data_IF_535283565219
#
_entry.id   IF_535283565219
#
_cell.length_a   1.000
_cell.length_b   1.000
_cell.length_c   1.000
_cell.angle_alpha   90.00
_cell.angle_beta   90.00
_cell.angle_gamma   90.00
#
_symmetry.space_group_name_H-M   'P 1'
#
loop_
_entity.id
_entity.type
_entity.pdbx_description
1 polymer ?
#
# COMPACT_ATOMS: atom_id res chain seq x y z
N UNK A 1 -16.28 -26.33 -45.80
CA UNK A 1 -16.44 -24.61 -46.61
C UNK A 1 -17.06 -24.35 -45.63
N UNK A 2 -16.52 -23.66 -43.96
CA UNK A 2 -16.95 -23.00 -43.50
C UNK A 2 -18.22 -21.94 -43.84
N UNK A 3 -19.27 -21.50 -43.79
CA UNK A 3 -19.91 -20.35 -44.71
C UNK A 3 -19.68 -19.05 -43.64
N UNK A 4 -19.22 -18.12 -44.49
CA UNK A 4 -18.62 -16.70 -43.96
C UNK A 4 -20.37 -16.27 -44.00
N UNK A 5 -20.22 -15.99 -42.42
CA UNK A 5 -21.34 -15.05 -41.57
C UNK A 5 -21.33 -13.71 -42.25
N UNK A 6 -22.39 -13.31 -43.06
CA UNK A 6 -22.26 -11.75 -43.11
C UNK A 6 -22.72 -10.77 -42.17
N UNK A 7 -22.16 -10.20 -41.73
CA UNK A 7 -22.59 -9.05 -40.49
C UNK A 7 -22.77 -7.62 -41.63
N UNK A 8 -23.94 -7.45 -40.61
CA UNK A 8 -24.59 -6.08 -40.89
C UNK A 8 -23.89 -4.92 -39.97
N UNK A 9 -22.52 -4.41 -40.73
CA UNK A 9 -21.90 -3.29 -40.09
C UNK A 9 -22.76 -2.03 -39.39
N UNK A 10 -24.15 -1.77 -39.98
CA UNK A 10 -25.00 -1.43 -39.72
C UNK A 10 -26.12 -1.40 -38.17
N UNK A 11 -25.86 -2.24 -37.96
CA UNK A 11 -26.85 -2.89 -36.97
C UNK A 11 -25.69 -2.51 -35.43
N UNK A 12 -24.53 -2.52 -35.77
CA UNK A 12 -23.13 -2.07 -34.53
C UNK A 12 -23.47 -0.29 -34.70
N UNK A 13 -23.89 0.61 -35.88
CA UNK A 13 -23.87 1.91 -36.09
C UNK A 13 -22.65 2.19 -36.72
N UNK A 14 -21.93 1.04 -37.05
CA UNK A 14 -20.58 1.67 -37.82
C UNK A 14 -21.56 2.26 -39.43
N UNK A 15 -21.07 3.66 -40.04
CA UNK A 15 -21.31 3.72 -41.43
C UNK A 15 -20.67 3.23 -42.46
N UNK A 16 -20.44 2.68 -44.02
CA UNK A 16 -19.30 2.10 -44.48
C UNK A 16 -19.41 3.82 -45.80
N UNK A 17 -18.58 4.02 -46.05
CA UNK A 17 -18.46 4.97 -47.09
C UNK A 17 -17.73 4.91 -48.34
N UNK A 18 -17.79 3.53 -49.36
CA UNK A 18 -16.96 3.80 -50.63
C UNK A 18 -16.65 4.44 -51.70
N UNK A 19 -15.57 4.59 -51.97
CA UNK A 19 -15.15 5.48 -53.13
C UNK A 19 -14.72 4.78 -54.14
N UNK A 20 -15.44 4.60 -55.14
CA UNK A 20 -14.84 3.54 -56.40
C UNK A 20 -13.72 3.65 -57.22
N UNK A 21 -14.49 5.28 -57.29
CA UNK A 21 -13.01 5.78 -58.24
C UNK A 21 -11.59 5.71 -57.47
N UNK A 22 -11.98 6.02 -56.18
CA UNK A 22 -10.00 5.97 -55.63
C UNK A 22 -10.39 4.14 -55.00
N UNK A 23 -10.91 3.67 -54.93
CA UNK A 23 -10.68 2.10 -54.45
C UNK A 23 -10.63 2.21 -53.04
N UNK A 24 -11.28 2.82 -52.08
CA UNK A 24 -11.61 3.36 -50.82
C UNK A 24 -12.66 2.75 -50.45
N UNK A 25 -12.29 2.17 -49.15
CA UNK A 25 -13.87 1.94 -48.08
C UNK A 25 -13.16 2.59 -46.92
N UNK A 26 -14.09 3.77 -46.55
CA UNK A 26 -14.13 4.63 -45.28
C UNK A 26 -14.92 3.87 -44.13
N UNK A 27 -14.81 3.75 -43.16
CA UNK A 27 -15.86 3.01 -42.09
C UNK A 27 -15.81 4.39 -40.72
N UNK A 28 -17.03 4.74 -40.36
CA UNK A 28 -16.98 5.32 -39.21
C UNK A 28 -17.41 4.61 -37.91
N UNK A 29 -16.95 4.57 -37.05
CA UNK A 29 -16.57 3.32 -36.28
C UNK A 29 -16.96 3.82 -34.90
N UNK A 30 -17.96 3.43 -33.90
CA UNK A 30 -18.46 4.32 -33.07
C UNK A 30 -17.40 3.89 -31.83
N UNK A 31 -16.68 4.34 -31.25
CA UNK A 31 -15.45 4.85 -30.18
C UNK A 31 -15.70 3.52 -29.12
N UNK A 32 -17.28 3.50 -28.64
CA UNK A 32 -17.46 2.14 -28.11
C UNK A 32 -16.78 0.81 -28.55
N UNK A 33 -16.65 0.54 -29.43
CA UNK A 33 -16.54 -0.56 -30.34
C UNK A 33 -14.86 -0.42 -30.68
N UNK A 34 -13.64 -0.11 -30.30
CA UNK A 34 -12.57 0.21 -30.36
C UNK A 34 -12.21 -0.11 -29.34
N UNK A 35 -11.09 -1.12 -29.06
CA UNK A 35 -10.10 -1.42 -28.18
C UNK A 35 -9.73 0.06 -27.62
N UNK A 36 -9.45 -0.33 -26.37
CA UNK A 36 -8.68 0.70 -25.64
C UNK A 36 -7.13 0.59 -25.69
N UNK A 37 -7.09 2.16 -25.96
CA UNK A 37 -5.20 2.01 -25.88
C UNK A 37 -4.63 2.24 -24.34
N UNK A 38 -4.08 1.05 -23.78
CA UNK A 38 -3.64 1.61 -22.64
C UNK A 38 -2.40 1.51 -22.33
N UNK A 39 -2.06 3.39 -22.35
CA UNK A 39 -0.45 4.09 -21.64
C UNK A 39 -0.13 3.43 -20.29
N UNK A 40 0.84 2.48 -20.21
CA UNK A 40 0.81 2.61 -18.45
C UNK A 40 2.23 3.52 -18.37
N UNK A 41 2.25 4.52 -17.01
CA UNK A 41 3.37 5.35 -16.96
C UNK A 41 4.41 4.76 -15.90
N UNK A 42 3.84 3.93 -15.61
CA UNK A 42 4.68 3.32 -14.07
C UNK A 42 6.25 2.68 -14.27
N UNK A 43 6.68 2.50 -15.45
CA UNK A 43 8.00 1.64 -16.52
C UNK A 43 6.86 0.25 -16.76
N UNK A 44 7.19 -0.51 -17.17
CA UNK A 44 6.88 -1.64 -17.68
C UNK A 44 6.59 -2.59 -16.18
N UNK A 45 5.12 -2.73 -15.92
CA UNK A 45 5.45 -4.55 -14.70
C UNK A 45 5.82 -5.66 -15.37
N UNK A 46 7.08 -5.19 -14.91
CA UNK A 46 8.51 -6.80 -15.43
C UNK A 46 7.70 -7.65 -14.64
N UNK A 47 6.99 -8.38 -15.22
CA UNK A 47 6.57 -9.87 -14.24
C UNK A 47 7.91 -10.20 -13.52
N UNK A 48 7.86 -9.68 -12.32
CA UNK A 48 9.04 -10.34 -11.41
C UNK A 48 9.05 -12.23 -11.01
N UNK A 49 9.62 -12.75 -12.00
CA UNK A 49 9.77 -14.10 -11.37
C UNK A 49 10.02 -14.20 -10.10
N UNK A 50 8.70 -14.24 -9.40
CA UNK A 50 9.11 -14.53 -7.57
C UNK A 50 10.07 -15.94 -7.09
N UNK A 51 9.40 -17.05 -8.10
CA UNK A 51 9.90 -17.76 -7.93
C UNK A 51 11.77 -18.13 -8.33
N UNK A 52 12.43 -17.22 -8.93
CA UNK A 52 13.65 -16.84 -8.66
C UNK A 52 14.09 -16.06 -8.00
N UNK A 53 13.11 -15.45 -6.90
CA UNK A 53 14.07 -14.80 -5.67
C UNK A 53 14.15 -15.93 -4.49
N UNK A 54 15.78 -15.41 -4.58
CA UNK A 54 16.12 -16.94 -3.45
C UNK A 54 16.59 -16.01 -2.50
N UNK A 55 16.14 -16.31 -1.41
CA UNK A 55 16.98 -15.57 0.18
C UNK A 55 17.83 -16.45 -0.06
N UNK A 56 19.06 -14.83 0.14
CA UNK A 56 20.45 -14.94 0.56
C UNK A 56 20.56 -15.43 1.84
N UNK A 57 21.17 -16.54 2.47
CA UNK A 57 21.36 -16.69 4.06
C UNK A 57 22.48 -15.73 4.44
N UNK A 58 22.91 -15.08 5.41
CA UNK A 58 23.53 -14.13 5.78
C UNK A 58 23.68 -13.55 7.32
N UNK A 59 24.50 -12.86 7.97
CA UNK A 59 24.49 -11.62 9.31
C UNK A 59 24.51 -10.36 8.89
N UNK A 60 23.49 -9.60 9.79
CA UNK A 60 23.63 -8.45 9.73
C UNK A 60 23.83 -8.07 11.22
N UNK A 61 24.47 -7.11 11.96
CA UNK A 61 24.55 -6.46 13.17
C UNK A 61 24.77 -4.93 13.04
N UNK A 62 23.31 -4.42 13.36
CA UNK A 62 23.37 -2.94 13.58
C UNK A 62 23.56 -2.42 14.91
N UNK A 63 24.09 -1.47 14.89
CA UNK A 63 24.70 -0.92 16.24
C UNK A 63 24.48 0.59 16.82
N UNK A 64 23.64 1.45 17.20
CA UNK A 64 24.06 2.47 17.82
C UNK A 64 24.57 2.55 19.14
N UNK A 65 25.76 3.91 18.99
CA UNK A 65 26.39 4.30 20.67
C UNK A 65 26.18 5.67 20.91
N UNK A 66 25.98 5.65 21.86
CA UNK A 66 25.38 8.09 22.10
C UNK A 66 26.24 8.02 23.61
N UNK A 67 26.95 8.56 23.59
CA UNK A 67 28.20 9.61 24.98
C UNK A 67 27.57 10.79 25.30
N UNK A 68 27.73 10.84 26.44
CA UNK A 68 27.46 12.17 27.06
C UNK A 68 28.13 12.68 28.17
N UNK A 69 28.77 13.50 28.43
CA UNK A 69 29.89 13.94 29.71
C UNK A 69 29.41 15.49 29.75
N UNK A 70 28.94 15.51 30.74
CA UNK A 70 28.30 17.01 31.75
C UNK A 70 29.07 16.78 33.15
N UNK A 71 28.95 18.38 33.84
CA UNK A 71 29.92 18.25 34.50
C UNK A 71 29.54 17.51 36.07
N UNK A 72 30.19 16.57 36.88
CA UNK A 72 29.81 15.74 37.35
C UNK A 72 28.82 14.45 36.98
N UNK A 73 28.50 14.35 35.93
CA UNK A 73 27.66 13.11 35.20
C UNK A 73 28.22 12.72 33.96
N UNK A 74 28.43 11.14 33.94
CA UNK A 74 28.65 10.54 32.41
C UNK A 74 28.04 9.88 32.02
N UNK A 75 27.38 9.51 30.83
CA UNK A 75 26.56 8.53 30.18
C UNK A 75 26.77 7.85 29.18
N UNK A 76 26.80 6.75 28.62
CA UNK A 76 27.14 5.78 27.80
C UNK A 76 26.12 5.07 27.43
N UNK A 77 25.20 4.85 26.42
CA UNK A 77 24.39 4.00 25.73
C UNK A 77 24.23 3.71 24.47
N UNK A 78 23.12 2.61 24.22
CA UNK A 78 23.11 2.10 22.92
C UNK A 78 22.43 0.48 22.72
N UNK A 79 22.12 0.92 21.17
CA UNK A 79 21.62 -0.28 21.32
C UNK A 79 22.30 -0.89 20.01
N UNK A 80 22.10 -2.78 20.05
CA UNK A 80 22.43 -3.31 19.05
C UNK A 80 20.83 -4.00 18.40
N UNK A 81 20.96 -4.30 17.69
CA UNK A 81 19.98 -5.42 16.30
C UNK A 81 20.93 -6.15 15.69
N UNK A 82 20.66 -7.33 15.70
CA UNK A 82 21.38 -8.78 15.43
C UNK A 82 20.38 -9.65 13.91
N UNK A 83 20.32 -9.64 12.61
CA UNK A 83 19.76 -10.19 11.85
C UNK A 83 20.66 -11.33 11.74
N UNK A 84 19.74 -12.71 11.39
CA UNK A 84 19.97 -13.83 10.56
C UNK A 84 19.34 -14.14 9.64
N UNK A 85 19.81 -13.79 8.34
CA UNK A 85 18.97 -13.84 7.18
C UNK A 85 19.01 -15.88 7.08
N UNK A 86 18.00 -16.39 7.10
CA UNK A 86 18.10 -17.78 6.44
C UNK A 86 17.02 -18.10 4.68
N UNK A 87 17.12 -19.17 4.06
CA UNK A 87 16.13 -19.53 3.35
C UNK A 87 14.84 -19.54 3.40
N UNK A 88 14.11 -19.98 5.13
CA UNK A 88 12.72 -20.08 5.67
C UNK A 88 12.82 -18.43 5.84
N UNK A 89 13.00 -17.69 6.12
CA UNK A 89 13.31 -16.48 6.99
C UNK A 89 14.07 -15.62 7.47
N UNK A 90 13.93 -14.56 8.39
CA UNK A 90 14.68 -13.78 8.91
C UNK A 90 14.40 -13.69 10.51
N UNK A 91 15.68 -13.93 11.71
CA UNK A 91 15.94 -14.36 13.05
C UNK A 91 16.37 -12.84 13.24
N UNK A 92 15.49 -11.90 14.23
CA UNK A 92 15.87 -10.77 14.59
C UNK A 92 15.87 -10.71 16.56
N UNK A 93 17.23 -10.35 16.70
CA UNK A 93 16.99 -9.92 18.00
C UNK A 93 17.71 -8.63 18.24
N UNK A 94 16.94 -7.54 18.87
CA UNK A 94 17.56 -6.25 19.59
C UNK A 94 17.72 -6.10 21.35
N UNK A 95 18.96 -5.93 21.68
CA UNK A 95 19.30 -5.46 22.80
C UNK A 95 19.21 -3.97 22.91
N UNK A 96 19.45 -3.05 24.37
CA UNK A 96 19.68 -1.91 24.47
C UNK A 96 20.80 -1.86 25.92
N UNK A 97 21.47 -0.86 26.09
CA UNK A 97 22.10 -0.81 27.44
C UNK A 97 22.22 0.47 27.86
N UNK A 98 22.48 0.95 29.03
CA UNK A 98 22.81 2.66 29.65
C UNK A 98 23.88 2.63 31.05
N UNK A 99 24.89 2.85 30.54
CA UNK A 99 25.58 3.08 32.08
C UNK A 99 25.92 4.32 32.43
N UNK A 100 25.23 4.68 33.41
CA UNK A 100 25.48 5.88 33.93
C UNK A 100 26.51 6.50 34.94
N UNK A 101 26.90 7.32 34.94
CA UNK A 101 28.12 7.72 36.51
C UNK A 101 27.79 9.38 36.63
N UNK A 102 27.28 9.02 38.01
CA UNK A 102 27.27 10.40 38.43
C UNK A 102 27.53 10.70 40.17
N UNK A 103 27.58 11.40 40.50
CA UNK A 103 28.11 11.40 42.38
C UNK A 103 27.36 10.68 42.95
N UNK A 104 25.99 10.11 42.56
CA UNK A 104 25.55 9.32 43.83
C UNK A 104 25.70 7.37 43.11
N UNK A 105 27.12 7.32 42.44
CA UNK A 105 27.84 6.43 41.68
C UNK A 105 27.23 6.01 40.79
N UNK A 106 27.41 4.34 40.20
CA UNK A 106 27.42 4.14 38.71
C UNK A 106 26.30 3.44 38.79
N UNK A 107 25.25 3.43 37.75
CA UNK A 107 24.27 2.45 37.59
C UNK A 107 24.03 2.04 35.58
N UNK A 108 24.24 0.71 35.37
CA UNK A 108 24.10 0.10 34.31
C UNK A 108 22.57 -0.52 34.29
N UNK A 109 22.75 -0.95 33.10
CA UNK A 109 21.11 -1.57 32.75
C UNK A 109 21.37 -2.16 31.38
N UNK A 110 20.84 -3.32 31.12
CA UNK A 110 21.20 -3.87 29.91
C UNK A 110 19.74 -4.75 29.51
N UNK A 111 18.94 -3.78 28.75
CA UNK A 111 17.80 -4.78 28.78
C UNK A 111 17.43 -4.95 27.17
N UNK A 112 17.24 -6.78 26.87
CA UNK A 112 16.51 -6.84 25.55
C UNK A 112 15.08 -6.81 25.11
N UNK A 113 15.10 -6.14 24.21
CA UNK A 113 13.89 -5.56 23.26
C UNK A 113 12.66 -6.81 22.75
N UNK A 114 13.52 -6.35 21.62
CA UNK A 114 12.39 -7.69 20.71
C UNK A 114 13.67 -9.12 20.49
N UNK A 115 12.48 -9.73 19.59
CA UNK A 115 13.19 -11.15 19.22
C UNK A 115 12.38 -11.66 18.56
N UNK A 116 12.27 -12.21 16.87
CA UNK A 116 11.09 -12.57 16.41
C UNK A 116 11.88 -13.53 15.13
N UNK A 117 11.43 -14.39 14.55
CA UNK A 117 11.68 -15.23 13.14
C UNK A 117 10.32 -14.65 12.19
N UNK A 118 10.74 -13.86 11.47
CA UNK A 118 10.05 -13.94 10.58
C UNK A 118 10.00 -14.58 9.01
N UNK A 119 8.48 -15.16 8.55
CA UNK A 119 8.69 -15.61 7.23
C UNK A 119 7.94 -14.80 6.10
N UNK A 120 8.29 -14.82 5.34
CA UNK A 120 7.79 -14.18 4.01
C UNK A 120 7.27 -14.99 2.81
N UNK A 121 6.34 -15.34 2.49
CA UNK A 121 5.58 -15.71 1.27
C UNK A 121 5.03 -14.54 0.21
N UNK A 122 6.23 -14.11 -0.83
CA UNK A 122 5.63 -13.43 -1.63
C UNK A 122 4.41 -13.52 -2.94
N UNK A 123 4.18 -14.91 -2.76
CA UNK A 123 3.75 -15.46 -4.14
C UNK A 123 2.31 -15.15 -3.47
N UNK A 124 2.24 -15.63 -2.03
CA UNK A 124 0.52 -15.96 -1.26
C UNK A 124 0.11 -13.98 -0.83
N UNK A 125 1.77 -13.38 -1.08
CA UNK A 125 1.47 -12.19 -0.18
C UNK A 125 1.26 -11.92 1.08
N UNK A 126 1.51 -13.01 1.93
CA UNK A 126 1.42 -13.26 3.19
C UNK A 126 2.87 -13.15 4.22
N UNK A 127 2.93 -12.26 5.76
CA UNK A 127 3.94 -12.78 6.36
C UNK A 127 3.86 -13.46 7.48
N UNK A 128 4.20 -13.88 8.04
CA UNK A 128 4.12 -14.85 9.47
C UNK A 128 5.35 -14.81 10.85
N UNK A 129 4.72 -13.96 11.40
CA UNK A 129 5.89 -13.76 12.51
C UNK A 129 5.58 -14.54 13.50
N UNK A 130 6.63 -15.34 14.07
CA UNK A 130 6.75 -15.81 15.59
C UNK A 130 8.13 -15.15 16.44
N UNK A 131 7.65 -14.73 17.58
CA UNK A 131 7.96 -13.89 18.89
C UNK A 131 7.76 -12.41 19.05
N UNK A 132 8.85 -12.20 19.74
CA UNK A 132 7.87 -10.43 19.83
C UNK A 132 7.56 -9.61 18.34
N UNK A 133 6.20 -9.08 18.82
CA UNK A 133 5.70 -8.03 17.42
C UNK A 133 4.86 -6.72 17.84
N UNK A 134 4.51 -6.22 16.78
CA UNK A 134 3.28 -4.99 17.09
C UNK A 134 2.02 -5.52 16.28
N UNK A 135 0.70 -5.94 17.36
CA UNK A 135 -0.44 -5.93 16.15
C UNK A 135 -0.95 -4.90 15.12
N UNK A 136 -0.83 -5.22 14.16
CA UNK A 136 -1.70 -4.25 13.06
C UNK A 136 -2.13 -3.25 14.10
N UNK A 137 -2.31 -1.98 13.58
CA UNK A 137 -3.21 -0.71 13.95
C UNK A 137 -3.83 -0.49 12.22
N UNK A 138 -4.91 -0.05 12.31
CA UNK A 138 -5.69 0.81 11.72
C UNK A 138 -5.16 2.43 11.78
N UNK A 139 -6.01 3.16 11.55
CA UNK A 139 -5.80 4.59 11.40
C UNK A 139 -6.22 5.00 12.44
N UNK A 140 -7.11 4.49 13.24
CA UNK A 140 -8.14 5.04 14.55
C UNK A 140 -8.04 3.76 15.66
N UNK A 141 -7.46 3.25 15.58
CA UNK A 141 -7.07 2.46 16.74
C UNK A 141 -5.80 2.42 17.31
N UNK A 142 -5.25 2.03 17.89
CA UNK A 142 -3.68 1.84 18.51
C UNK A 142 -3.21 -0.02 18.33
N UNK A 143 -1.67 0.28 18.39
CA UNK A 143 -1.13 -1.01 18.23
C UNK A 143 -0.47 -1.56 19.51
N UNK A 144 -0.74 -2.85 19.75
CA UNK A 144 0.22 -3.38 21.04
C UNK A 144 0.92 -4.12 20.59
N UNK A 145 2.16 -3.86 21.70
CA UNK A 145 3.45 -5.01 21.38
C UNK A 145 2.94 -6.34 22.49
N UNK A 146 3.40 -7.41 21.98
CA UNK A 146 3.41 -8.62 22.59
C UNK A 146 4.41 -9.79 21.95
N UNK A 147 4.37 -10.83 22.60
CA UNK A 147 4.79 -12.13 22.05
C UNK A 147 3.96 -13.24 21.72
N UNK A 148 3.97 -13.93 20.21
CA UNK A 148 2.99 -14.73 20.02
C UNK A 148 3.00 -15.20 18.38
N UNK A 149 2.58 -15.33 17.62
CA UNK A 149 2.14 -15.20 16.15
C UNK A 149 1.29 -14.24 15.97
N UNK A 150 1.87 -13.50 14.94
CA UNK A 150 1.33 -12.83 13.70
C UNK A 150 1.32 -13.44 12.50
N UNK A 151 -0.16 -13.48 11.74
CA UNK A 151 -0.03 -13.46 10.09
C UNK A 151 -0.99 -12.17 9.93
N UNK A 152 -0.01 -12.11 8.23
CA UNK A 152 -0.99 -10.57 7.96
C UNK A 152 0.04 -10.37 6.20
N UNK A 153 -1.19 -9.45 5.85
CA UNK A 153 -0.78 -9.16 4.28
C UNK A 153 0.31 -8.81 4.42
N UNK A 154 1.57 -9.21 3.51
CA UNK A 154 2.69 -8.64 3.18
C UNK A 154 3.14 -7.79 1.89
N UNK A 155 1.68 -6.36 1.62
CA UNK A 155 1.80 -6.17 0.62
C UNK A 155 3.03 -4.96 0.80
N UNK A 156 3.64 -4.68 1.47
CA UNK A 156 4.94 -3.75 1.85
C UNK A 156 6.13 -4.70 1.14
N UNK A 157 6.30 -5.58 0.82
CA UNK A 157 7.01 -6.35 0.86
C UNK A 157 7.30 -7.19 -1.27
N UNK A 158 6.46 -6.27 -1.51
CA UNK A 158 5.70 -6.52 -3.14
C UNK A 158 5.59 -5.46 -3.35
N UNK A 159 6.96 -4.11 -3.71
CA UNK A 159 6.80 -2.92 -4.54
C UNK A 159 6.32 -3.12 -6.09
N UNK A 160 6.39 -3.90 -6.37
CA UNK A 160 5.58 -4.23 -7.98
C UNK A 160 4.19 -4.25 -7.79
N UNK A 161 3.62 -4.09 -6.21
CA UNK A 161 1.61 -4.30 -6.13
C UNK A 161 1.41 -2.76 -5.90
N UNK A 162 0.99 -2.21 -6.53
CA UNK A 162 0.37 -0.92 -6.47
C UNK A 162 -1.43 -0.81 -5.74
N UNK A 163 -1.12 -1.24 -4.51
CA UNK A 163 -2.22 -1.38 -3.81
C UNK A 163 -2.97 -0.68 -3.48
N UNK A 164 -2.73 1.00 -4.04
CA UNK A 164 -3.79 1.83 -3.76
C UNK A 164 -4.02 2.35 -5.13
N UNK A 165 -5.43 3.06 -5.34
CA UNK A 165 -6.62 3.55 -6.56
C UNK A 165 -5.23 4.47 -6.54
N UNK A 166 -4.30 4.19 -8.12
CA UNK A 166 -3.95 5.58 -8.99
C UNK A 166 -5.02 6.32 -9.75
N UNK A 167 -5.27 7.27 -9.89
CA UNK A 167 -6.07 8.08 -10.98
C UNK A 167 -5.87 7.80 -12.16
N UNK A 168 -6.71 7.36 -13.05
CA UNK A 168 -6.61 7.25 -14.40
C UNK A 168 -7.19 7.91 -15.26
N UNK A 169 -6.54 8.70 -16.68
CA UNK A 169 -7.39 9.47 -17.21
C UNK A 169 -7.77 8.96 -18.87
N UNK A 170 -8.87 8.66 -18.91
CA UNK A 170 -9.27 8.17 -19.54
C UNK A 170 -9.73 9.57 -20.89
N UNK A 171 -9.51 8.92 -22.18
CA UNK A 171 -9.82 10.18 -23.35
C UNK A 171 -9.90 9.67 -24.77
N UNK A 172 -10.37 10.01 -25.54
CA UNK A 172 -10.08 9.60 -27.48
C UNK A 172 -9.61 10.58 -27.87
N UNK A 173 -8.90 9.99 -29.32
CA UNK A 173 -8.11 10.78 -30.15
C UNK A 173 -8.76 10.44 -31.65
N UNK A 174 -9.03 11.28 -32.04
CA UNK A 174 -9.56 11.38 -33.71
C UNK A 174 -8.73 11.29 -34.52
N UNK A 175 -7.26 11.55 -34.66
CA UNK A 175 -5.94 11.18 -35.00
C UNK A 175 -5.01 11.00 -34.32
N UNK A 176 -4.27 10.68 -34.66
CA UNK A 176 -2.85 9.84 -34.06
C UNK A 176 -2.27 11.45 -33.25
N UNK A 177 -1.96 11.24 -32.10
CA UNK A 177 -1.88 11.95 -31.41
C UNK A 177 -0.66 12.08 -30.05
N UNK A 178 0.26 13.00 -30.23
CA UNK A 178 0.86 13.39 -29.11
C UNK A 178 -0.06 13.39 -27.80
N UNK A 179 0.32 13.02 -26.73
CA UNK A 179 0.20 13.16 -25.09
C UNK A 179 0.92 13.95 -24.44
N UNK A 180 0.95 15.11 -24.14
CA UNK A 180 1.85 15.53 -22.96
C UNK A 180 1.32 15.91 -21.43
N UNK A 181 1.56 15.30 -20.55
CA UNK A 181 0.49 15.49 -18.78
C UNK A 181 1.59 16.32 -18.41
N UNK A 182 0.58 17.08 -17.56
CA UNK A 182 1.74 18.34 -17.00
C UNK A 182 0.96 17.84 -15.18
N UNK A 183 1.71 18.09 -14.37
CA UNK A 183 1.40 18.28 -12.84
C UNK A 183 1.32 19.16 -12.63
N UNK A 184 0.77 20.40 -12.27
CA UNK A 184 0.69 21.58 -12.43
C UNK A 184 1.87 22.54 -13.08
N UNK A 185 3.09 22.90 -13.19
CA UNK A 185 3.81 23.64 -14.29
C UNK A 185 4.40 22.75 -15.01
N UNK A 186 4.95 21.43 -14.26
CA UNK A 186 6.17 20.41 -14.80
C UNK A 186 5.34 19.55 -15.81
N UNK A 187 5.75 19.21 -17.25
CA UNK A 187 5.40 17.82 -17.59
C UNK A 187 6.27 16.44 -17.80
N UNK A 188 5.13 15.38 -16.71
CA UNK A 188 5.92 14.21 -16.09
C UNK A 188 5.72 13.21 -17.16
N UNK A 189 5.03 13.67 -18.37
CA UNK A 189 4.59 12.81 -19.50
C UNK A 189 4.72 13.07 -20.59
N UNK A 190 5.18 12.55 -21.89
CA UNK A 190 4.75 12.59 -23.54
C UNK A 190 5.11 11.39 -24.06
N UNK A 191 3.90 11.06 -24.63
CA UNK A 191 4.11 9.93 -25.43
C UNK A 191 2.98 9.93 -26.64
N UNK A 192 3.08 8.85 -27.99
CA UNK A 192 2.18 8.63 -28.93
C UNK A 192 1.03 8.03 -29.26
N UNK A 193 -0.15 8.52 -28.94
CA UNK A 193 -1.35 7.45 -29.34
C UNK A 193 -2.05 7.04 -30.41
N UNK A 194 -2.48 6.17 -30.88
CA UNK A 194 -2.94 5.79 -32.11
C UNK A 194 -4.23 6.85 -32.09
N UNK A 195 -4.87 6.98 -33.34
CA UNK A 195 -6.74 6.87 -33.23
C UNK A 195 -7.40 5.92 -32.50
N UNK A 196 -8.26 6.54 -31.72
CA UNK A 196 -9.42 5.53 -30.94
C UNK A 196 -9.27 6.33 -29.49
N UNK A 197 -10.04 5.33 -28.99
CA UNK A 197 -9.92 5.59 -26.89
C UNK A 197 -8.99 5.10 -26.10
N UNK A 198 -8.24 6.15 -25.53
CA UNK A 198 -6.99 5.49 -24.82
C UNK A 198 -7.24 5.80 -23.52
N UNK A 199 -6.44 5.26 -22.21
CA UNK A 199 -6.39 5.51 -20.82
C UNK A 199 -4.45 5.49 -20.69
N UNK A 200 -4.35 6.55 -20.17
CA UNK A 200 -3.22 6.81 -18.90
C UNK A 200 -3.31 6.19 -17.87
N UNK A 201 -2.76 5.31 -17.39
CA UNK A 201 -2.60 4.54 -16.00
C UNK A 201 -1.54 4.79 -15.27
N UNK A 202 -1.33 4.28 -14.27
CA UNK A 202 0.06 4.08 -13.47
C UNK A 202 0.61 5.93 -12.99
N UNK A 203 -0.16 7.15 -13.08
CA UNK A 203 0.30 8.26 -12.98
C UNK A 203 0.86 8.26 -11.59
N UNK A 204 2.38 8.98 -11.35
CA UNK A 204 3.04 8.67 -9.96
C UNK A 204 2.09 9.42 -8.67
N UNK A 205 2.52 8.49 -7.81
CA UNK A 205 1.69 8.98 -6.53
C UNK A 205 2.08 10.25 -5.73
N UNK A 206 1.05 11.53 -5.90
CA UNK A 206 1.54 12.74 -5.77
C UNK A 206 0.31 13.82 -4.63
N UNK A 207 0.97 14.17 -3.85
CA UNK A 207 -0.45 14.78 -2.66
C UNK A 207 -1.17 15.71 -3.52
N UNK A 208 -2.21 15.54 -4.34
CA UNK A 208 -2.78 16.71 -4.52
C UNK A 208 -2.53 17.56 -5.84
N UNK A 209 -3.30 18.03 -6.60
CA UNK A 209 -3.35 19.31 -7.54
C UNK A 209 -4.09 18.93 -8.74
N UNK A 210 -4.01 19.87 -9.52
CA UNK A 210 -4.58 20.19 -11.04
C UNK A 210 -3.80 18.89 -11.89
N UNK A 211 -3.98 18.25 -12.70
CA UNK A 211 -3.30 17.52 -13.96
C UNK A 211 -3.84 17.71 -15.04
N UNK A 212 -3.24 18.36 -15.99
CA UNK A 212 -3.48 18.90 -17.31
C UNK A 212 -3.07 17.82 -18.18
N UNK A 213 -3.42 17.58 -19.36
CA UNK A 213 -3.22 16.33 -20.47
C UNK A 213 -3.61 17.42 -21.50
N UNK A 214 -2.78 17.54 -22.50
CA UNK A 214 -2.42 18.36 -23.52
C UNK A 214 -2.41 17.48 -24.57
N UNK A 215 -3.34 16.89 -25.76
CA UNK A 215 -3.32 16.17 -26.70
C UNK A 215 -3.37 16.85 -27.96
N UNK A 216 -1.66 16.91 -28.47
CA UNK A 216 -1.51 17.22 -29.60
C UNK A 216 -1.79 16.42 -31.05
N UNK A 217 -2.50 16.57 -32.01
CA UNK A 217 -2.37 16.04 -33.15
C UNK A 217 -1.52 16.24 -34.58
N UNK A 218 -1.71 15.07 -35.20
CA UNK A 218 -0.41 15.67 -36.13
C UNK A 218 -0.56 16.80 -37.10
N UNK A 219 -1.89 17.64 -37.18
CA UNK A 219 -2.25 18.63 -37.73
C UNK A 219 -1.88 19.73 -36.68
N UNK A 220 -1.55 19.61 -35.75
CA UNK A 220 -0.67 20.77 -34.44
C UNK A 220 -1.80 21.23 -33.49
N UNK A 221 -3.00 20.66 -33.47
CA UNK A 221 -4.43 21.16 -32.92
C UNK A 221 -4.27 20.71 -31.63
N UNK A 222 -4.67 21.58 -30.37
CA UNK A 222 -4.28 20.84 -29.47
C UNK A 222 -5.55 20.68 -28.69
N UNK A 223 -5.81 19.75 -27.37
CA UNK A 223 -7.08 19.80 -27.16
C UNK A 223 -6.51 19.38 -25.58
N UNK A 224 -6.84 20.24 -24.59
CA UNK A 224 -6.46 20.27 -23.15
C UNK A 224 -7.65 19.70 -22.31
N UNK A 225 -7.13 18.72 -21.53
CA UNK A 225 -8.39 18.44 -20.25
C UNK A 225 -7.82 18.39 -19.43
N UNK A 226 -8.28 19.48 -18.36
CA UNK A 226 -7.70 19.45 -17.04
C UNK A 226 -8.70 18.59 -16.22
N UNK A 227 -7.97 17.84 -15.02
CA UNK A 227 -8.64 17.50 -13.96
C UNK A 227 -8.16 17.12 -12.78
N UNK A 228 -8.67 17.41 -11.87
CA UNK A 228 -8.09 17.51 -10.59
C UNK A 228 -7.61 15.97 -9.95
N UNK A 229 -6.59 16.44 -9.37
CA UNK A 229 -6.07 14.95 -8.90
C UNK A 229 -5.76 14.88 -7.49
N UNK A 230 -6.35 13.76 -7.13
CA UNK A 230 -6.53 13.52 -4.95
C UNK A 230 -6.11 12.47 -5.13
N UNK A 231 -5.13 11.99 -4.44
CA UNK A 231 -4.27 11.10 -3.95
C UNK A 231 -4.68 10.66 -2.49
N UNK A 232 -5.81 9.46 -2.33
CA UNK A 232 -5.95 9.22 -0.94
C UNK A 232 -5.28 7.48 -0.26
N UNK A 233 -4.16 8.06 0.83
CA UNK A 233 -3.73 6.50 0.91
C UNK A 233 -4.31 5.73 1.61
N UNK A 234 -5.75 6.20 2.31
CA UNK A 234 -6.35 5.40 3.08
C UNK A 234 -7.39 4.41 2.65
N UNK A 235 -7.44 4.72 0.80
CA UNK A 235 -7.88 3.71 -0.06
C UNK A 235 -6.90 2.40 -0.71
N UNK A 236 -8.07 1.09 -0.51
CA UNK A 236 -7.37 0.17 -1.03
C UNK A 236 -7.74 0.15 -2.31
N UNK A 237 -7.29 -0.47 -3.68
CA UNK A 237 -7.39 -1.19 -4.77
C UNK A 237 -9.13 -1.46 -4.95
N UNK A 238 -9.36 -1.79 -6.00
CA UNK A 238 -10.78 -2.42 -5.98
C UNK A 238 -9.90 -4.27 -5.76
N UNK A 239 -10.92 -4.75 -5.17
CA UNK A 239 -10.51 -6.06 -4.71
C UNK A 239 -9.79 -6.66 -3.63
N UNK A 240 -8.89 -6.17 -3.48
CA UNK A 240 -7.91 -6.04 -2.64
C UNK A 240 -8.05 -6.42 -0.83
N UNK A 241 -7.78 -7.37 -0.39
CA UNK A 241 -8.39 -7.52 1.32
C UNK A 241 -6.99 -7.50 1.31
N UNK A 242 -6.48 -6.58 2.69
CA UNK A 242 -5.25 -6.51 3.65
C UNK A 242 -5.79 -6.90 4.83
N UNK A 243 -4.86 -7.46 5.93
CA UNK A 243 -5.56 -8.16 6.93
C UNK A 243 -4.34 -8.37 7.59
N UNK A 244 -4.76 -8.86 9.42
CA UNK A 244 -3.46 -9.11 10.00
C UNK A 244 -4.47 -9.81 10.94
N UNK A 245 -3.77 -10.51 11.48
CA UNK A 245 -4.32 -11.52 12.77
C UNK A 245 -3.21 -12.13 13.55
N UNK A 246 -3.71 -11.74 14.99
CA UNK A 246 -2.63 -11.24 15.79
C UNK A 246 -3.12 -12.04 17.18
N UNK A 247 -1.45 -13.26 17.70
CA UNK A 247 -2.58 -13.75 18.83
C UNK A 247 -1.19 -14.08 19.42
N UNK A 248 -1.20 -13.39 21.33
CA UNK A 248 -0.18 -13.23 22.35
C UNK A 248 -0.33 -12.91 23.37
N UNK A 249 0.60 -12.49 24.16
CA UNK A 249 0.89 -12.01 25.21
C UNK A 249 1.22 -10.77 25.18
N UNK A 250 0.49 -9.70 25.74
CA UNK A 250 1.31 -8.19 25.94
C UNK A 250 2.52 -7.70 26.07
N UNK A 251 3.33 -7.06 26.12
CA UNK A 251 4.54 -6.84 26.16
C UNK A 251 4.65 -5.86 27.05
N UNK A 252 5.13 -5.71 28.26
CA UNK A 252 5.19 -4.49 29.40
C UNK A 252 6.50 -4.44 29.78
N UNK A 253 6.61 -3.03 30.20
CA UNK A 253 7.84 -2.65 30.68
C UNK A 253 8.77 -2.47 29.82
N UNK A 254 8.31 -2.34 28.13
CA UNK A 254 9.69 -2.37 27.16
C UNK A 254 10.57 -0.95 27.29
N UNK A 255 11.89 -1.81 27.04
CA UNK A 255 13.19 -1.31 27.51
C UNK A 255 13.43 -0.79 28.84
N UNK A 256 12.81 -1.13 29.48
CA UNK A 256 13.39 -1.38 30.75
C UNK A 256 13.85 -2.49 31.74
N UNK A 257 12.93 -3.99 31.29
CA UNK A 257 12.48 -5.10 31.57
C UNK A 257 12.84 -6.50 30.40
N UNK A 258 13.77 -7.07 30.63
CA UNK A 258 13.91 -8.03 29.36
C UNK A 258 12.59 -9.14 28.86
N UNK A 259 11.96 -9.22 29.81
CA UNK A 259 10.82 -10.38 29.88
C UNK A 259 9.82 -9.97 30.14
N UNK A 260 9.41 -9.09 30.81
CA UNK A 260 7.93 -8.85 31.32
C UNK A 260 6.67 -8.64 30.44
N UNK A 261 6.11 -9.67 30.44
CA UNK A 261 4.83 -10.35 29.37
C UNK A 261 3.92 -10.43 30.72
N UNK A 262 2.36 -9.93 29.96
CA UNK A 262 1.31 -10.05 30.89
C UNK A 262 0.82 -11.88 30.93
N UNK A 263 -0.12 -12.17 31.90
CA UNK A 263 -0.43 -13.38 31.97
C UNK A 263 -1.52 -13.36 30.62
N UNK A 264 -1.95 -12.40 30.13
CA UNK A 264 -3.35 -12.20 29.43
C UNK A 264 -3.02 -12.39 28.21
N UNK A 265 -3.68 -13.68 27.65
CA UNK A 265 -3.47 -13.69 26.48
C UNK A 265 -4.51 -12.56 25.50
N UNK A 266 -4.23 -12.04 24.65
CA UNK A 266 -4.64 -10.81 24.02
C UNK A 266 -4.49 -11.30 22.21
N UNK A 267 -5.90 -11.51 21.57
CA UNK A 267 -6.04 -11.54 20.15
C UNK A 267 -6.53 -10.34 19.17
N UNK A 268 -5.74 -9.69 18.20
CA UNK A 268 -6.37 -8.53 17.54
C UNK A 268 -6.79 -9.43 15.80
N UNK A 269 -7.95 -8.74 15.23
CA UNK A 269 -7.85 -9.17 13.77
C UNK A 269 -8.13 -8.18 13.67
N UNK A 270 -7.60 -7.44 12.67
CA UNK A 270 -7.43 -6.15 11.62
C UNK A 270 -8.09 -6.60 9.77
N UNK A 271 -8.77 -5.84 8.93
CA UNK A 271 -8.68 -6.21 8.09
C UNK A 271 -9.00 -4.75 6.88
N UNK A 272 -9.40 -4.48 6.10
CA UNK A 272 -9.64 -3.49 5.11
C UNK A 272 -9.62 -4.32 3.39
N UNK A 273 -11.04 -3.67 3.16
CA UNK A 273 -11.38 -4.02 1.83
C UNK A 273 -11.60 -3.13 0.91
N UNK A 274 -11.05 -2.97 -0.58
CA UNK A 274 -11.14 -2.02 -1.19
C UNK A 274 -12.40 -2.67 -2.34
N UNK A 275 -13.81 -1.99 -2.16
CA UNK A 275 -14.84 -2.31 -2.44
C UNK A 275 -14.67 -1.97 -3.91
N UNK A 276 -14.28 -0.60 -3.83
CA UNK A 276 -14.37 -0.39 -5.68
C UNK A 276 -13.13 1.12 -5.56
N UNK A 277 -12.60 1.20 -6.30
CA UNK A 277 -11.17 2.58 -6.53
C UNK A 277 -11.54 3.82 -5.93
N UNK A 278 -13.10 4.18 -5.23
CA UNK A 278 -13.29 5.03 -4.32
C UNK A 278 -13.72 4.86 -3.26
N UNK A 279 -13.57 3.55 -2.93
CA UNK A 279 -14.25 3.17 -1.33
C UNK A 279 -13.73 2.07 -0.72
N UNK A 280 -13.16 2.10 0.62
CA UNK A 280 -12.67 1.18 1.52
C UNK A 280 -13.38 0.91 2.47
N UNK A 281 -13.49 -0.11 2.90
CA UNK A 281 -14.52 -0.09 4.34
C UNK A 281 -12.94 -0.99 5.07
N UNK A 282 -13.15 -0.87 6.86
CA UNK A 282 -12.07 -1.08 7.47
C UNK A 282 -12.82 -1.63 8.78
N UNK A 283 -12.19 -2.67 9.42
CA UNK A 283 -12.79 -3.13 10.42
C UNK A 283 -11.34 -3.65 11.37
N UNK A 284 -11.23 -3.98 12.63
CA UNK A 284 -10.80 -4.17 13.67
C UNK A 284 -12.00 -4.90 15.11
N UNK A 285 -10.98 -6.03 15.89
CA UNK A 285 -11.74 -6.43 16.99
C UNK A 285 -10.80 -6.97 17.83
N UNK A 286 -11.01 -6.94 18.88
CA UNK A 286 -9.68 -7.20 20.30
C UNK A 286 -10.60 -7.91 21.05
N UNK A 287 -9.64 -8.96 21.60
CA UNK A 287 -10.29 -10.12 22.91
C UNK A 287 -8.83 -10.24 23.76
N UNK A 288 -9.27 -10.14 24.94
CA UNK A 288 -8.55 -10.86 26.09
C UNK A 288 -9.26 -11.72 26.63
N UNK A 289 -8.81 -12.74 27.77
CA UNK A 289 -9.36 -13.72 28.46
C UNK A 289 -9.36 -13.11 29.76
N UNK A 290 -8.92 -11.70 30.05
CA UNK A 290 -9.67 -10.84 31.34
C UNK A 290 -10.93 -10.13 30.70
N UNK A 291 -11.34 -10.46 29.55
CA UNK A 291 -12.61 -9.83 29.19
C UNK A 291 -12.72 -8.99 28.70
N UNK A 292 -11.18 -8.18 28.11
CA UNK A 292 -11.24 -6.60 27.46
C UNK A 292 -11.70 -7.67 26.10
N UNK A 293 -13.37 -6.35 25.20
CA UNK A 293 -13.42 -6.93 24.11
C UNK A 293 -13.85 -5.27 23.51
N UNK A 294 -13.38 -5.02 22.20
CA UNK A 294 -13.26 -4.08 21.46
C UNK A 294 -13.80 -4.44 20.24
N UNK A 295 -14.83 -3.70 19.88
CA UNK A 295 -14.62 -3.75 17.98
C UNK A 295 -15.39 -2.84 17.15
N UNK A 296 -14.43 -2.48 16.52
CA UNK A 296 -14.39 -1.14 15.20
C UNK A 296 -14.86 -1.68 13.95
N UNK A 297 -15.16 -0.19 13.03
CA UNK A 297 -15.07 -0.45 11.97
C UNK A 297 -14.85 0.94 11.35
N UNK A 298 -14.50 1.39 9.95
CA UNK A 298 -14.34 2.51 9.42
C UNK A 298 -14.88 2.14 7.88
N UNK A 299 -14.75 3.67 7.10
CA UNK A 299 -15.14 3.95 5.95
C UNK A 299 -13.76 4.79 5.69
N UNK A 300 -13.70 4.81 4.43
CA UNK A 300 -12.64 5.66 3.87
C UNK A 300 -13.03 5.95 2.21
N UNK A 301 -13.42 7.03 2.09
CA UNK A 301 -14.20 7.50 0.18
C UNK A 301 -14.13 8.70 -0.41
N UNK A 302 -13.13 8.56 -1.16
CA UNK A 302 -12.90 9.87 -2.30
C UNK A 302 -14.27 10.15 -2.82
N UNK A 303 -14.29 11.02 -2.73
CA UNK A 303 -15.63 12.48 -3.39
C UNK A 303 -15.90 13.53 -4.60
N UNK A 304 -15.87 13.14 -5.32
CA UNK A 304 -16.37 14.07 -6.25
C UNK A 304 -14.41 14.27 -6.89
N UNK A 305 -13.33 13.57 -6.63
CA UNK A 305 -12.25 14.08 -7.33
C UNK A 305 -11.62 14.70 -6.34
N UNK A 306 -11.35 15.31 -5.72
CA UNK A 306 -10.60 16.46 -4.65
C UNK A 306 -10.84 16.32 -3.67
N UNK A 307 -11.78 15.55 -3.09
CA UNK A 307 -11.97 15.50 -1.53
C UNK A 307 -11.90 14.22 -0.85
N UNK A 308 -11.80 13.81 0.14
CA UNK A 308 -11.99 12.32 1.01
C UNK A 308 -12.48 12.56 2.25
N UNK A 309 -13.51 11.68 2.51
CA UNK A 309 -14.09 11.78 3.68
C UNK A 309 -13.79 10.35 4.35
N UNK A 310 -13.58 10.38 5.76
CA UNK A 310 -13.41 9.13 6.52
C UNK A 310 -14.02 10.09 7.63
N UNK A 311 -14.41 8.14 8.40
CA UNK A 311 -14.65 8.14 9.46
C UNK A 311 -15.00 6.48 10.31
N UNK A 312 -14.75 6.29 11.36
CA UNK A 312 -14.69 5.03 12.01
C UNK A 312 -15.65 5.44 13.38
N UNK A 313 -15.83 4.42 13.57
CA UNK A 313 -17.16 4.07 14.97
C UNK A 313 -16.07 3.26 16.02
N UNK A 314 -15.69 2.69 17.12
CA UNK A 314 -15.22 1.85 17.90
C UNK A 314 -15.90 1.38 19.44
N UNK A 315 -16.42 0.30 19.60
CA UNK A 315 -16.83 0.04 21.07
C UNK A 315 -16.16 -0.90 21.73
N UNK A 316 -15.49 -0.65 23.23
CA UNK A 316 -15.06 -0.99 23.92
C UNK A 316 -15.82 -1.70 25.12
N UNK A 317 -15.53 -2.76 25.67
CA UNK A 317 -15.49 -3.03 26.98
C UNK A 317 -15.08 -3.54 27.86
N UNK A 318 -14.87 -3.24 29.07
CA UNK A 318 -13.77 -3.75 30.18
C UNK A 318 -13.77 -4.05 31.45
N UNK A 319 -13.77 -4.80 32.07
CA UNK A 319 -14.11 -4.56 33.57
C UNK A 319 -15.39 -3.89 34.21
N UNK A 320 -16.27 -3.89 33.50
CA UNK A 320 -17.84 -3.51 33.87
C UNK A 320 -17.92 -2.25 33.06
N UNK A 321 -16.92 -1.43 32.64
CA UNK A 321 -16.88 -0.56 31.56
C UNK A 321 -17.05 -0.66 30.36
N UNK A 322 -17.90 0.28 29.57
CA UNK A 322 -18.29 0.52 28.38
C UNK A 322 -18.49 1.97 27.61
N UNK A 323 -17.78 1.77 26.56
CA UNK A 323 -18.18 3.09 26.20
C UNK A 323 -17.79 2.91 24.29
N UNK A 324 -17.78 4.11 23.60
CA UNK A 324 -17.85 4.55 21.92
C UNK A 324 -16.24 5.58 21.60
N UNK A 325 -16.17 5.37 20.79
CA UNK A 325 -15.06 6.36 20.36
C UNK A 325 -15.50 6.36 18.86
#
# INVERSE_FOLDING_TARGET
MQAREKVELSDYGIAVQYDEPRQKVSLDVPLALLETHNVELGGRNAEVNLDAVKPTPGFVANYSLYGSIEAGSKLLSGNTELLALTRIGVFSSSTQFSLAQGASGSNGSFTRLDTSFRHIDPVAIRSVTLGDFNSNALAWNGSVRMAGLQIASAFEQRPDLVTTPLPEFSGAAVLPSTLDLYVGQQRVYSGEVPSGPFDLKSLPSMAGGNVRLVATDITGRQVEITKSYYFNPMLLRKGLLQYSIDAGVPRLDYGTKSFSYDKVLFLAGSARYGINDLTTVDAHAEASTDGLVNLGGGLSRTVAGFAAVTGSAAYGSYDGNSGWI
#
